data_IF_740404494285
#
_entry.id   IF_740404494285
#
_cell.length_a   1.000
_cell.length_b   1.000
_cell.length_c   1.000
_cell.angle_alpha   90.00
_cell.angle_beta   90.00
_cell.angle_gamma   90.00
#
_symmetry.space_group_name_H-M   'P 1'
#
loop_
_entity.id
_entity.type
_entity.pdbx_description
1 polymer ?
#
# COMPACT_ATOMS: atom_id res chain seq x y z
N UNK A 1 -27.77 -14.15 6.29
CA UNK A 1 -26.26 -14.84 6.42
C UNK A 1 -25.05 -13.97 6.81
N UNK A 2 -24.37 -14.61 8.01
CA UNK A 2 -23.00 -14.00 8.29
C UNK A 2 -21.96 -14.97 7.45
N UNK A 3 -21.00 -14.59 6.42
CA UNK A 3 -19.66 -15.18 5.91
C UNK A 3 -18.28 -14.77 6.59
N UNK A 4 -17.57 -15.31 6.56
CA UNK A 4 -16.35 -14.82 6.96
C UNK A 4 -15.53 -14.45 6.02
N UNK A 5 -14.89 -13.43 5.68
CA UNK A 5 -14.35 -12.67 4.53
C UNK A 5 -12.64 -12.41 4.96
N UNK A 6 -11.61 -12.73 4.21
CA UNK A 6 -10.09 -12.15 4.66
C UNK A 6 -9.70 -11.69 3.29
N UNK A 7 -9.10 -10.39 3.56
CA UNK A 7 -8.30 -9.67 3.07
C UNK A 7 -6.40 -9.31 3.19
N UNK A 8 -5.93 -9.32 2.72
CA UNK A 8 -4.75 -9.89 3.92
C UNK A 8 -4.22 -9.91 4.96
N UNK A 9 -3.79 -9.44 5.94
CA UNK A 9 -4.11 -9.67 7.61
C UNK A 9 -5.16 -9.97 8.06
N UNK A 10 -6.41 -8.89 7.37
CA UNK A 10 -7.52 -8.31 8.12
C UNK A 10 -8.76 -9.82 7.28
N UNK A 11 -9.16 -10.03 8.72
CA UNK A 11 -10.77 -11.10 9.02
C UNK A 11 -11.97 -10.30 9.01
N UNK A 12 -12.94 -10.17 8.72
CA UNK A 12 -14.31 -9.65 9.09
C UNK A 12 -15.38 -10.72 8.64
N UNK A 13 -16.63 -10.23 9.24
CA UNK A 13 -17.66 -10.64 8.96
C UNK A 13 -18.10 -9.86 8.00
N UNK A 14 -19.08 -10.76 7.11
CA UNK A 14 -19.87 -10.01 5.84
C UNK A 14 -21.05 -10.30 6.21
N UNK A 15 -22.64 -9.36 6.22
CA UNK A 15 -23.58 -9.86 6.50
C UNK A 15 -24.53 -9.85 5.27
N UNK A 16 -25.22 -10.87 4.79
CA UNK A 16 -25.66 -10.27 3.39
C UNK A 16 -27.40 -11.40 3.90
N UNK A 17 -28.25 -10.00 3.29
CA UNK A 17 -29.32 -10.41 3.66
C UNK A 17 -30.26 -11.72 2.38
N UNK A 18 -29.40 -11.66 1.09
CA UNK A 18 -29.85 -12.40 0.01
C UNK A 18 -28.39 -12.88 -0.21
N UNK A 19 -28.38 -14.09 -0.79
CA UNK A 19 -26.98 -15.01 -1.49
C UNK A 19 -26.86 -14.53 -2.97
N UNK A 20 -26.68 -13.60 -2.93
CA UNK A 20 -25.97 -12.10 -4.26
C UNK A 20 -24.67 -12.53 -4.46
N UNK A 21 -23.92 -12.93 -5.82
CA UNK A 21 -22.67 -12.55 -5.63
C UNK A 21 -22.23 -11.35 -5.68
N UNK A 22 -23.14 -9.88 -6.62
CA UNK A 22 -23.52 -8.72 -6.44
C UNK A 22 -23.35 -8.24 -5.07
N UNK A 23 -24.24 -8.52 -4.14
CA UNK A 23 -24.29 -8.17 -2.82
C UNK A 23 -23.37 -8.15 -2.10
N UNK A 24 -22.97 -9.83 -2.25
CA UNK A 24 -21.51 -10.02 -1.65
C UNK A 24 -20.39 -9.23 -2.13
N UNK A 25 -19.62 -8.76 -3.58
CA UNK A 25 -18.76 -7.80 -3.93
C UNK A 25 -18.97 -6.62 -2.67
N UNK A 26 -20.27 -5.68 -3.53
CA UNK A 26 -21.03 -4.35 -2.36
C UNK A 26 -20.42 -4.68 -0.88
N UNK A 27 -21.00 -5.23 -0.33
CA UNK A 27 -20.55 -5.45 1.60
C UNK A 27 -19.19 -5.81 1.59
N UNK A 28 -18.47 -6.19 0.97
CA UNK A 28 -17.02 -6.49 1.11
C UNK A 28 -16.19 -5.12 0.44
N UNK A 29 -16.65 -4.78 -0.53
CA UNK A 29 -16.39 -3.39 -0.99
C UNK A 29 -16.50 -1.81 0.33
N UNK A 30 -17.72 -2.05 0.74
CA UNK A 30 -18.17 -0.90 1.97
C UNK A 30 -17.52 -1.40 3.45
N UNK A 31 -16.78 -2.70 3.56
CA UNK A 31 -16.32 -3.26 4.79
C UNK A 31 -15.10 -3.27 4.87
N UNK A 32 -14.39 -3.48 3.57
CA UNK A 32 -12.73 -3.08 3.62
C UNK A 32 -12.45 -2.44 2.41
N UNK A 33 -13.29 -0.85 2.47
CA UNK A 33 -13.08 0.31 2.40
C UNK A 33 -12.99 0.19 0.70
N UNK A 34 -12.87 -0.77 -0.04
CA UNK A 34 -12.23 -0.82 -1.40
C UNK A 34 -13.28 -0.25 -2.49
N UNK A 35 -12.86 0.58 -3.51
CA UNK A 35 -13.48 1.34 -4.45
C UNK A 35 -14.75 0.62 -4.94
N UNK A 36 -15.77 0.86 -5.38
CA UNK A 36 -16.69 -0.04 -5.88
C UNK A 36 -16.26 -0.04 -7.37
N UNK A 37 -15.61 0.38 -8.21
CA UNK A 37 -14.87 0.17 -9.32
C UNK A 37 -13.69 -0.85 -9.36
N UNK A 38 -13.46 -1.40 -8.34
CA UNK A 38 -12.09 -2.57 -8.14
C UNK A 38 -12.62 -3.21 -8.57
N UNK A 39 -11.93 -4.32 -8.92
CA UNK A 39 -12.14 -6.04 -9.44
C UNK A 39 -11.92 -6.48 -8.83
N UNK A 40 -12.48 -7.47 -7.86
CA UNK A 40 -12.33 -8.38 -7.07
C UNK A 40 -12.34 -10.15 -7.73
N UNK A 41 -11.11 -10.67 -7.28
CA UNK A 41 -11.12 -11.86 -7.69
C UNK A 41 -11.64 -12.51 -5.82
N UNK A 42 -12.48 -13.34 -6.03
CA UNK A 42 -12.64 -14.28 -4.48
C UNK A 42 -12.25 -15.51 -4.69
N UNK A 43 -11.85 -16.32 -4.22
CA UNK A 43 -11.50 -17.45 -4.17
C UNK A 43 -11.80 -18.25 -2.35
N UNK A 44 -11.78 -19.29 -1.96
CA UNK A 44 -11.56 -19.89 -0.65
C UNK A 44 -10.47 -19.59 0.28
N UNK A 45 -10.52 -20.47 1.30
CA UNK A 45 -9.03 -20.29 1.61
C UNK A 45 -7.62 -21.28 1.53
N UNK A 46 -8.26 -22.47 0.07
CA UNK A 46 -7.53 -23.24 -0.35
C UNK A 46 -6.76 -22.46 -1.77
N UNK A 47 -7.10 -21.29 -2.03
CA UNK A 47 -7.07 -20.80 -3.13
C UNK A 47 -7.64 -21.00 -4.57
N UNK A 48 -9.25 -21.72 -4.19
CA UNK A 48 -9.93 -21.84 -5.65
C UNK A 48 -10.89 -20.82 -5.61
N UNK A 49 -10.75 -20.53 -7.02
CA UNK A 49 -11.66 -19.21 -7.38
C UNK A 49 -13.24 -19.69 -7.46
N UNK A 50 -13.79 -18.74 -6.95
CA UNK A 50 -15.50 -18.59 -7.02
C UNK A 50 -16.05 -17.27 -7.77
N UNK A 51 -16.75 -18.07 -8.53
CA UNK A 51 -17.27 -17.25 -9.87
C UNK A 51 -18.64 -17.05 -9.35
N UNK A 52 -19.19 -16.01 -9.79
CA UNK A 52 -21.14 -15.74 -9.57
C UNK A 52 -21.80 -16.85 -9.46
N UNK A 53 -21.59 -18.01 -10.56
CA UNK A 53 -22.45 -19.10 -10.57
C UNK A 53 -22.32 -20.09 -9.62
N UNK A 54 -21.43 -20.08 -8.77
CA UNK A 54 -21.14 -21.44 -7.85
C UNK A 54 -21.39 -20.79 -6.51
N UNK A 55 -21.32 -19.50 -6.15
CA UNK A 55 -21.48 -18.28 -5.10
C UNK A 55 -22.66 -18.76 -4.40
N UNK A 56 -23.32 -19.23 -4.92
CA UNK A 56 -24.72 -19.41 -3.81
C UNK A 56 -24.64 -20.57 -3.53
N UNK A 57 -24.11 -22.23 -4.26
CA UNK A 57 -23.73 -23.24 -3.23
C UNK A 57 -22.28 -22.88 -2.31
N UNK A 58 -21.63 -22.18 -2.52
CA UNK A 58 -20.00 -22.15 -1.73
C UNK A 58 -20.52 -21.19 -0.79
N UNK A 59 -21.54 -20.29 -0.54
CA UNK A 59 -22.20 -19.57 0.35
C UNK A 59 -22.60 -20.45 1.45
N UNK A 60 -23.28 -21.14 1.16
CA UNK A 60 -23.98 -21.90 2.06
C UNK A 60 -23.21 -23.06 2.96
N UNK A 61 -22.21 -23.44 2.48
CA UNK A 61 -20.86 -24.29 3.31
C UNK A 61 -20.67 -23.95 4.82
N UNK A 62 -20.78 -24.66 5.60
CA UNK A 62 -20.85 -24.25 7.35
C UNK A 62 -19.51 -24.22 7.09
N UNK A 63 -18.56 -22.94 8.04
CA UNK A 63 -17.23 -22.72 8.42
C UNK A 63 -16.27 -21.94 7.12
N UNK A 64 -16.70 -21.85 6.22
CA UNK A 64 -16.49 -21.43 4.89
C UNK A 64 -15.47 -19.58 5.09
N UNK A 65 -14.25 -19.74 4.80
CA UNK A 65 -13.45 -18.39 4.70
C UNK A 65 -13.53 -17.73 3.24
N UNK A 66 -14.06 -16.83 2.71
CA UNK A 66 -13.71 -16.25 1.49
C UNK A 66 -12.01 -15.08 1.51
N UNK A 67 -11.73 -15.23 0.82
CA UNK A 67 -10.29 -14.49 0.29
C UNK A 67 -10.37 -13.74 -0.86
N UNK A 68 -10.55 -12.37 -0.35
CA UNK A 68 -10.62 -11.47 -1.64
C UNK A 68 -9.11 -10.88 -2.00
N UNK A 69 -8.97 -10.93 -3.38
CA UNK A 69 -7.88 -10.52 -3.85
C UNK A 69 -8.26 -9.14 -4.38
N UNK A 70 -7.44 -8.26 -4.74
CA UNK A 70 -7.61 -7.12 -6.15
C UNK A 70 -6.64 -7.28 -7.16
N UNK A 71 -6.46 -6.59 -8.19
CA UNK A 71 -5.77 -6.89 -9.29
C UNK A 71 -4.14 -6.62 -8.76
N UNK A 72 -3.77 -5.76 -7.75
CA UNK A 72 -3.05 -5.06 -6.68
C UNK A 72 -2.67 -6.57 -5.91
N UNK A 73 -3.47 -7.51 -5.65
CA UNK A 73 -3.33 -8.53 -4.64
C UNK A 73 -2.35 -10.25 -5.41
N UNK A 74 -2.44 -10.05 -6.57
CA UNK A 74 -2.13 -11.10 -7.27
C UNK A 74 -0.40 -11.04 -7.43
N UNK A 75 0.40 -12.14 -7.40
CA UNK A 75 2.45 -12.25 -8.08
C UNK A 75 2.02 -11.82 -9.11
N UNK A 76 2.96 -10.96 -10.18
CA UNK A 76 3.02 -11.08 -11.19
C UNK A 76 3.47 -11.88 -11.36
N UNK A 77 2.89 -12.99 -12.54
CA UNK A 77 3.44 -14.46 -12.45
C UNK A 77 4.37 -13.89 -14.55
N UNK A 78 5.54 -13.56 -14.00
CA UNK A 78 6.49 -14.01 -15.17
C UNK A 78 5.86 -13.92 -16.73
N UNK A 79 5.26 -12.90 -17.34
CA UNK A 79 5.90 -12.99 -18.73
C UNK A 79 7.56 -12.57 -18.94
N UNK A 80 8.09 -14.03 -19.22
CA UNK A 80 9.30 -14.24 -19.86
C UNK A 80 9.78 -13.66 -20.93
N UNK A 81 10.63 -12.76 -21.02
CA UNK A 81 12.05 -13.24 -21.65
C UNK A 81 13.00 -12.10 -22.10
N UNK A 82 13.94 -11.96 -22.04
CA UNK A 82 15.63 -11.83 -22.16
C UNK A 82 16.31 -10.23 -21.19
N UNK A 83 16.82 -10.72 -20.71
CA UNK A 83 18.39 -9.83 -21.29
C UNK A 83 19.42 -10.61 -20.02
N UNK A 84 20.67 -11.04 -20.66
CA UNK A 84 21.72 -11.68 -19.26
C UNK A 84 22.60 -10.95 -18.43
N UNK A 85 22.44 -11.45 -17.53
CA UNK A 85 23.99 -11.06 -16.93
C UNK A 85 24.58 -10.22 -15.54
N UNK A 86 25.23 -9.74 -14.86
CA UNK A 86 26.23 -9.95 -13.98
C UNK A 86 25.92 -10.07 -12.60
N UNK A 87 26.44 -11.52 -12.56
CA UNK A 87 26.28 -12.38 -11.01
C UNK A 87 27.65 -11.62 -9.88
N UNK A 88 27.66 -11.49 -8.69
CA UNK A 88 28.50 -11.28 -7.69
C UNK A 88 28.78 -10.22 -7.45
N UNK A 89 28.17 -9.85 -6.14
CA UNK A 89 29.07 -9.88 -4.86
C UNK A 89 28.19 -10.14 -3.62
N UNK A 90 28.39 -10.83 -3.07
CA UNK A 90 27.78 -11.44 -2.04
C UNK A 90 28.26 -10.75 -0.53
N UNK A 91 27.65 -10.23 -0.24
CA UNK A 91 28.10 -9.55 1.66
C UNK A 91 26.75 -9.74 2.49
N UNK A 92 26.49 -10.64 3.15
CA UNK A 92 25.65 -11.25 3.95
C UNK A 92 24.99 -9.28 4.59
N UNK A 93 23.73 -8.93 4.44
CA UNK A 93 22.61 -8.54 5.29
C UNK A 93 21.31 -9.57 5.42
N UNK A 94 21.29 -9.79 6.87
CA UNK A 94 20.13 -10.46 7.19
C UNK A 94 19.17 -10.34 6.65
N UNK A 95 18.57 -11.10 5.54
CA UNK A 95 17.82 -10.94 4.64
C UNK A 95 16.08 -11.38 5.21
N UNK A 96 15.34 -10.91 6.75
CA UNK A 96 14.54 -11.37 7.26
C UNK A 96 13.51 -10.13 7.19
N UNK A 97 13.58 -8.85 7.03
CA UNK A 97 12.77 -7.62 6.55
C UNK A 97 12.46 -7.11 5.51
N UNK A 98 13.08 -8.07 4.54
CA UNK A 98 12.62 -7.96 3.20
C UNK A 98 10.79 -7.35 2.63
N UNK A 99 10.48 -8.78 3.38
CA UNK A 99 8.71 -8.82 3.41
C UNK A 99 8.11 -7.57 3.92
N UNK A 100 8.64 -7.67 5.32
CA UNK A 100 8.17 -6.03 5.66
C UNK A 100 8.49 -5.05 5.10
N UNK A 101 9.54 -4.99 3.81
CA UNK A 101 9.40 -3.50 3.16
C UNK A 101 9.14 -3.80 1.93
N UNK A 102 8.72 -5.30 1.52
CA UNK A 102 7.16 -5.75 0.28
C UNK A 102 5.98 -4.96 1.10
N UNK A 103 5.71 -5.32 2.32
CA UNK A 103 4.07 -4.67 2.53
C UNK A 103 4.17 -3.17 3.11
N UNK A 104 5.12 -2.60 2.88
CA UNK A 104 4.91 -0.94 2.80
C UNK A 104 4.69 -0.39 1.33
N UNK A 105 5.24 -1.72 0.40
CA UNK A 105 5.41 -1.57 -0.73
C UNK A 105 4.12 -1.23 -1.63
N UNK A 106 2.70 -0.89 -0.91
CA UNK A 106 1.32 -0.86 -2.16
C UNK A 106 0.78 0.31 -1.32
N UNK A 107 0.02 -0.05 -0.21
CA UNK A 107 -0.83 -0.05 1.20
C UNK A 107 -0.43 1.67 1.27
N UNK A 108 0.38 2.48 1.33
CA UNK A 108 0.11 3.68 1.97
C UNK A 108 0.46 4.74 1.16
N UNK A 109 0.97 4.62 -0.67
CA UNK A 109 0.50 5.58 -1.74
C UNK A 109 -0.40 5.23 -1.99
N UNK A 110 -1.53 3.95 -1.84
CA UNK A 110 -2.54 3.72 -2.75
C UNK A 110 -3.89 4.30 -1.50
N UNK A 111 -3.84 4.66 -0.77
CA UNK A 111 -5.12 4.72 0.23
C UNK A 111 -4.91 6.34 0.71
N UNK A 112 -4.28 7.34 -0.13
CA UNK A 112 -3.88 8.80 -0.59
C UNK A 112 -4.51 9.02 -1.65
N UNK A 113 -6.00 9.15 -1.68
CA UNK A 113 -6.48 9.90 -2.84
C UNK A 113 -5.95 10.54 -4.49
N UNK A 114 -6.35 9.92 -5.48
CA UNK A 114 -6.38 10.20 -6.95
C UNK A 114 -4.28 10.83 -6.76
N UNK A 115 -3.87 11.16 -6.25
CA UNK A 115 -2.38 12.02 -5.94
C UNK A 115 -1.22 10.99 -6.06
N UNK A 116 -1.93 9.66 -5.18
CA UNK A 116 -1.14 8.87 -4.88
C UNK A 116 -0.80 8.23 -6.09
N UNK A 117 -1.94 7.71 -6.71
CA UNK A 117 -1.71 6.98 -8.71
C UNK A 117 -0.98 7.73 -9.44
N UNK A 118 -1.29 9.17 -9.06
CA UNK A 118 -0.01 10.45 -10.41
C UNK A 118 0.98 10.04 -9.80
N UNK A 119 1.53 9.62 -8.94
CA UNK A 119 3.20 9.84 -8.60
C UNK A 119 3.34 8.28 -9.20
N UNK A 120 2.62 7.31 -9.16
CA UNK A 120 3.02 5.87 -9.71
C UNK A 120 2.50 5.64 -11.45
N UNK A 121 1.56 6.65 -11.76
CA UNK A 121 2.10 6.61 -12.70
C UNK A 121 3.15 7.16 -13.86
N UNK A 122 3.18 8.27 -13.13
CA UNK A 122 4.21 9.20 -14.01
C UNK A 122 5.68 8.33 -13.64
N UNK A 123 6.09 7.46 -12.62
CA UNK A 123 7.33 6.27 -12.56
C UNK A 123 6.64 5.61 -13.67
N UNK A 124 5.59 4.99 -13.48
CA UNK A 124 6.07 3.60 -14.54
C UNK A 124 5.80 4.03 -16.20
N UNK A 125 5.00 5.20 -16.46
CA UNK A 125 5.42 5.72 -17.75
C UNK A 125 7.05 6.29 -18.17
N UNK A 126 7.65 6.69 -17.15
CA UNK A 126 8.78 7.56 -17.42
C UNK A 126 10.09 7.09 -16.67
N UNK A 127 9.98 6.06 -16.13
CA UNK A 127 11.12 5.39 -15.49
C UNK A 127 11.78 6.49 -13.95
N UNK A 128 11.08 7.66 -13.98
CA UNK A 128 11.50 8.81 -13.27
C UNK A 128 10.66 10.02 -12.62
N UNK A 129 10.66 10.49 -11.70
CA UNK A 129 9.45 11.27 -11.08
C UNK A 129 10.02 12.84 -11.42
N UNK A 130 9.00 14.27 -11.98
CA UNK A 130 9.30 15.57 -12.34
C UNK A 130 9.39 15.86 -10.61
N UNK A 131 9.96 17.00 -10.80
CA UNK A 131 10.26 18.05 -9.70
C UNK A 131 8.53 17.96 -8.57
N UNK A 132 7.35 18.54 -9.35
CA UNK A 132 6.22 18.62 -8.80
C UNK A 132 5.94 17.30 -8.10
N UNK A 133 5.82 16.26 -8.84
CA UNK A 133 5.57 15.05 -8.30
C UNK A 133 6.23 14.03 -7.18
N UNK A 134 7.74 14.38 -7.21
CA UNK A 134 8.27 14.12 -5.95
C UNK A 134 7.89 14.97 -4.86
N UNK A 135 7.91 15.92 -4.50
CA UNK A 135 7.09 16.97 -3.90
C UNK A 135 5.74 16.33 -3.37
N UNK A 136 4.89 16.17 -4.29
CA UNK A 136 3.61 15.38 -3.56
C UNK A 136 3.96 14.27 -3.11
N UNK A 137 4.77 13.20 -4.09
CA UNK A 137 5.03 12.38 -2.67
C UNK A 137 5.62 12.18 -1.45
N UNK A 138 6.12 13.29 -1.38
CA UNK A 138 6.97 13.63 -0.21
C UNK A 138 5.85 14.05 1.06
N UNK A 139 4.62 14.74 0.44
CA UNK A 139 3.32 15.39 1.42
C UNK A 139 2.68 14.06 1.61
N UNK A 140 2.36 13.23 0.50
CA UNK A 140 1.58 12.04 0.90
C UNK A 140 2.12 11.23 2.15
N UNK A 141 3.32 11.19 2.34
CA UNK A 141 4.01 10.13 3.03
C UNK A 141 4.60 11.12 4.45
N UNK A 142 4.36 12.00 4.37
CA UNK A 142 4.40 13.49 5.78
C UNK A 142 3.18 13.51 6.33
N UNK A 143 1.41 12.91 5.69
CA UNK A 143 0.38 13.10 5.55
C UNK A 143 -0.05 11.78 6.80
N UNK A 144 0.48 10.71 6.15
CA UNK A 144 0.52 9.24 6.62
C UNK A 144 1.64 8.92 7.72
N UNK A 145 2.35 9.55 7.87
CA UNK A 145 3.51 9.45 9.38
C UNK A 145 2.62 10.28 10.53
N UNK A 146 2.60 11.57 9.76
CA UNK A 146 1.61 12.49 11.36
C UNK A 146 0.39 11.85 11.49
N UNK A 147 -0.62 10.97 10.50
CA UNK A 147 -1.93 10.34 10.50
C UNK A 147 -1.77 9.04 11.76
N UNK A 148 -0.33 8.78 11.48
CA UNK A 148 -0.38 7.53 12.58
C UNK A 148 0.66 7.79 13.83
N UNK A 149 1.61 8.53 13.81
CA UNK A 149 2.44 9.03 14.89
C UNK A 149 2.23 10.36 15.75
N UNK A 150 1.30 11.04 14.63
CA UNK A 150 1.40 12.94 15.15
C UNK A 150 2.68 13.61 14.47
N UNK A 151 2.50 14.50 15.50
CA UNK A 151 3.26 15.74 15.14
C UNK A 151 4.46 15.34 15.60
N UNK A 152 4.97 14.18 16.23
CA UNK A 152 6.43 13.91 16.77
C UNK A 152 7.06 12.89 16.02
N UNK A 153 6.46 12.49 14.89
CA UNK A 153 7.39 11.52 13.71
C UNK A 153 8.66 10.69 14.59
N UNK A 154 8.50 9.52 14.87
CA UNK A 154 10.02 9.50 15.25
C UNK A 154 11.12 9.20 14.33
N UNK A 155 12.36 9.24 14.66
CA UNK A 155 13.44 9.06 13.38
C UNK A 155 13.47 7.69 12.74
N UNK A 156 12.79 6.62 13.57
CA UNK A 156 12.71 5.34 12.78
C UNK A 156 11.89 4.92 12.06
N UNK A 157 10.23 5.44 12.43
CA UNK A 157 9.68 5.85 11.35
C UNK A 157 9.71 6.95 9.53
N UNK A 158 10.83 7.97 9.93
CA UNK A 158 11.20 8.50 9.12
C UNK A 158 12.11 8.00 7.94
N UNK A 159 13.43 7.10 8.85
CA UNK A 159 14.04 6.41 8.29
C UNK A 159 13.85 4.85 7.09
N UNK A 160 12.86 4.25 8.06
CA UNK A 160 11.68 3.54 7.59
C UNK A 160 11.12 4.03 5.87
N UNK A 161 10.00 5.29 5.92
CA UNK A 161 10.32 5.27 5.12
C UNK A 161 10.77 6.13 3.47
N UNK A 162 12.12 6.61 4.50
CA UNK A 162 13.18 7.04 3.61
C UNK A 162 13.54 5.57 2.30
N UNK A 163 13.85 4.48 2.85
CA UNK A 163 13.56 3.59 2.41
C UNK A 163 12.93 2.80 1.20
N UNK A 164 11.67 2.94 1.89
CA UNK A 164 10.66 2.83 0.93
C UNK A 164 10.56 3.50 -0.28
N UNK A 165 10.94 4.60 -0.08
CA UNK A 165 10.64 5.67 -1.26
C UNK A 165 11.87 5.10 -2.40
N UNK A 166 13.13 4.58 -1.83
CA UNK A 166 13.78 4.28 -2.65
C UNK A 166 13.77 2.90 -3.27
N UNK A 167 13.25 2.06 -2.70
CA UNK A 167 12.53 0.74 -2.74
C UNK A 167 11.41 0.49 -3.79
N UNK A 168 10.88 1.38 -3.63
CA UNK A 168 9.60 1.82 -4.58
C UNK A 168 10.04 2.44 -5.77
N UNK A 169 10.89 3.89 -5.82
CA UNK A 169 11.15 4.47 -7.25
C UNK A 169 12.67 4.16 -7.01
N UNK A 170 13.62 2.96 -7.57
CA UNK A 170 15.13 3.13 -7.30
C UNK A 170 16.05 3.86 -8.36
N UNK A 171 14.84 4.86 -9.03
CA UNK A 171 15.72 5.77 -10.07
C UNK A 171 16.17 6.82 -8.73
N UNK A 172 15.55 7.22 -7.57
CA UNK A 172 15.51 8.32 -7.18
C UNK A 172 16.48 8.17 -5.64
N UNK A 173 17.32 6.79 -6.15
CA UNK A 173 18.49 6.70 -5.09
C UNK A 173 19.67 7.45 -5.45
N UNK A 174 20.22 8.23 -4.43
CA UNK A 174 21.45 9.22 -4.07
C UNK A 174 22.53 7.96 -4.60
N UNK A 175 23.13 7.83 -5.63
CA UNK A 175 24.40 7.47 -6.01
C UNK A 175 25.83 7.97 -4.80
N UNK A 176 25.68 9.04 -4.69
CA UNK A 176 26.46 9.37 -3.60
C UNK A 176 26.60 9.57 -2.38
N UNK A 177 25.08 8.61 -2.02
CA UNK A 177 24.77 8.10 -0.25
C UNK A 177 24.90 6.77 -0.19
N UNK A 178 25.68 6.15 1.18
CA UNK A 178 25.99 5.01 1.47
C UNK A 178 24.88 3.89 0.93
N UNK A 179 23.50 4.34 1.48
CA UNK A 179 22.49 3.76 1.46
C UNK A 179 21.43 3.83 0.51
N UNK A 180 21.56 5.26 -0.18
CA UNK A 180 20.84 5.64 -1.85
C UNK A 180 19.66 6.52 -0.92
N UNK A 181 19.44 6.49 0.52
CA UNK A 181 18.22 7.24 0.55
C UNK A 181 18.33 8.84 1.71
N UNK A 182 19.59 8.89 1.45
CA UNK A 182 19.75 10.09 2.77
C UNK A 182 19.16 11.37 2.82
N UNK A 183 19.30 11.57 1.78
CA UNK A 183 18.53 12.80 1.18
C UNK A 183 17.10 13.06 1.37
N UNK A 184 16.20 12.16 1.76
CA UNK A 184 14.96 12.00 2.04
C UNK A 184 14.84 12.18 3.49
N UNK A 185 15.96 11.18 4.21
CA UNK A 185 16.00 10.95 5.28
C UNK A 185 17.35 10.68 5.97
N UNK A 186 18.11 11.55 6.73
CA UNK A 186 19.50 11.25 7.62
C UNK A 186 19.22 11.00 8.91
N UNK A 187 18.88 9.51 9.26
CA UNK A 187 19.16 9.37 10.95
C UNK A 187 20.09 10.27 11.63
N UNK A 188 21.27 10.17 11.09
CA UNK A 188 22.55 10.20 11.83
C UNK A 188 22.76 12.04 12.26
N UNK A 189 22.33 12.57 11.23
CA UNK A 189 21.97 14.28 11.05
C UNK A 189 20.70 14.94 11.30
N UNK A 190 20.02 14.09 11.31
CA UNK A 190 18.51 14.12 11.47
C UNK A 190 17.77 15.32 10.58
N UNK A 191 18.64 15.19 9.03
CA UNK A 191 17.73 15.78 8.23
C UNK A 191 17.39 14.90 7.02
N UNK A 192 17.54 15.96 6.21
CA UNK A 192 16.20 15.23 4.75
C UNK A 192 14.75 15.78 4.40
N UNK A 193 14.35 15.49 3.29
CA UNK A 193 13.13 16.42 2.83
C UNK A 193 11.97 15.55 3.45
N UNK A 194 12.15 14.93 4.00
CA UNK A 194 10.97 14.07 5.39
C UNK A 194 10.91 14.93 6.44
N UNK A 195 11.72 15.26 7.17
CA UNK A 195 12.18 16.04 8.10
C UNK A 195 11.75 17.34 7.98
N UNK A 196 11.81 18.09 6.81
CA UNK A 196 11.85 19.31 6.21
C UNK A 196 10.75 19.82 6.16
N UNK A 197 10.05 18.84 5.61
CA UNK A 197 8.36 18.47 5.60
C UNK A 197 7.61 18.67 6.78
N UNK A 198 8.11 17.51 7.72
CA UNK A 198 7.50 17.30 8.71
C UNK A 198 7.48 18.99 9.51
N UNK A 199 8.56 19.24 9.34
CA UNK A 199 8.80 20.77 10.22
C UNK A 199 7.93 22.07 9.64
N UNK A 200 7.76 22.09 8.16
CA UNK A 200 7.40 23.48 7.35
C UNK A 200 5.62 23.24 6.97
N UNK A 201 5.14 21.49 7.10
CA UNK A 201 3.98 21.46 6.50
C UNK A 201 2.96 22.14 7.80
N UNK A 202 1.97 23.59 6.91
CA UNK A 202 1.06 24.04 7.71
C UNK A 202 -0.04 23.24 8.50
N UNK A 203 -0.65 23.20 9.39
CA UNK A 203 -1.55 22.46 10.05
C UNK A 203 -2.92 22.25 8.83
N UNK A 204 -3.34 21.44 8.03
CA UNK A 204 -4.52 20.82 7.45
C UNK A 204 -5.66 20.98 9.22
N UNK A 205 -5.97 22.40 9.10
CA UNK A 205 -7.13 22.54 9.58
C UNK A 205 -8.46 21.68 9.25
N UNK A 206 -8.49 20.57 10.22
CA UNK A 206 -9.41 19.60 9.92
C UNK A 206 -10.70 20.62 10.83
N UNK A 207 -11.73 20.99 10.08
CA UNK A 207 -12.89 21.61 10.68
C UNK A 207 -13.48 20.66 11.28
N UNK A 208 -12.83 20.84 13.15
CA UNK A 208 -13.44 20.46 14.01
C UNK A 208 -14.77 21.37 14.02
N UNK A 209 -16.26 20.66 13.45
CA UNK A 209 -17.39 21.02 13.27
C UNK A 209 -17.99 20.82 14.87
N UNK A 210 -17.72 21.98 15.58
CA UNK A 210 -18.41 21.95 17.10
C UNK A 210 -19.54 22.49 16.49
N UNK A 211 -21.00 21.78 16.48
CA UNK A 211 -21.80 22.87 16.56
C UNK A 211 -22.89 22.40 17.99
N UNK A 212 -22.88 23.72 18.33
CA UNK A 212 -23.48 24.16 19.72
C UNK A 212 -24.35 25.39 19.36
N UNK A 213 -25.06 25.93 19.40
CA UNK A 213 -26.34 25.62 20.52
C UNK A 213 -27.05 25.04 20.55
#
# INVERSE_FOLDING_TARGET
MLLKVRRGGTKKYVKLDEVHFSDFIRAVQQKFLIPENTMLKVTDEQGIEVDEDVFPEVATVQDICFVIYTDYDLPLAESSKNMDDCSNLTESVDCSNLTECVILKTCDLTNLQQHGLTVIKEYDDTGSLKDSTRRLMVNIIVAHMCEKEGRGVSKATKEFHALGIVSLFPSLKDPYSTKGYEHFYDIQSNKGFLEWRLKTATPIQTHVNVNIP
#
